data_IF_317293543403
#
_entry.id   IF_317293543403
#
_cell.length_a   1.000
_cell.length_b   1.000
_cell.length_c   1.000
_cell.angle_alpha   90.00
_cell.angle_beta   90.00
_cell.angle_gamma   90.00
#
_symmetry.space_group_name_H-M   'P 1'
#
loop_
_entity.id
_entity.type
_entity.pdbx_description
1 polymer ?
#
# COMPACT_ATOMS: atom_id res chain seq x y z
N UNK A 1 -18.64 -17.31 10.11
CA UNK A 1 -18.78 -16.73 8.90
C UNK A 1 -18.38 -15.39 9.61
N UNK A 2 -16.61 -14.80 9.20
CA UNK A 2 -16.12 -13.52 9.50
C UNK A 2 -16.46 -13.05 8.55
N UNK A 3 -16.62 -11.79 8.52
CA UNK A 3 -16.83 -10.69 7.94
C UNK A 3 -15.73 -10.59 7.59
N UNK A 4 -15.54 -10.39 6.16
CA UNK A 4 -14.31 -9.95 5.24
C UNK A 4 -14.22 -8.19 5.17
N UNK A 5 -13.64 -7.99 5.67
CA UNK A 5 -13.14 -6.54 6.12
C UNK A 5 -12.97 -5.93 4.80
N UNK A 6 -13.76 -4.67 4.56
CA UNK A 6 -13.84 -3.92 3.16
C UNK A 6 -12.17 -3.45 3.07
N UNK A 7 -11.60 -3.53 1.89
CA UNK A 7 -10.55 -3.21 1.74
C UNK A 7 -10.20 -1.63 2.31
N UNK A 8 -9.26 -1.24 2.50
CA UNK A 8 -8.48 0.14 2.87
C UNK A 8 -8.39 0.48 1.93
N UNK A 9 -8.80 1.90 1.59
CA UNK A 9 -7.75 2.71 0.13
C UNK A 9 -6.95 3.80 0.78
N UNK A 10 -5.86 3.59 0.11
CA UNK A 10 -5.19 4.87 0.54
C UNK A 10 -4.41 5.76 -0.53
N UNK A 11 -4.13 7.03 -0.65
CA UNK A 11 -3.96 7.67 -1.78
C UNK A 11 -2.28 7.34 -1.88
N UNK A 12 -1.60 7.41 -0.87
CA UNK A 12 -0.07 7.07 -0.16
C UNK A 12 0.81 5.75 -0.84
N UNK A 13 1.12 6.47 -1.55
CA UNK A 13 2.17 5.41 -2.33
C UNK A 13 3.47 5.08 -0.57
N UNK A 14 3.88 5.63 -0.03
CA UNK A 14 4.82 5.60 1.11
C UNK A 14 4.09 4.32 2.18
N UNK A 15 2.88 5.24 2.50
CA UNK A 15 1.75 3.99 3.64
C UNK A 15 1.66 2.58 2.81
N UNK A 16 1.47 3.08 1.66
CA UNK A 16 0.68 1.56 0.82
C UNK A 16 2.10 0.77 0.57
N UNK A 17 3.43 1.32 0.94
CA UNK A 17 4.89 0.34 0.98
C UNK A 17 5.30 -0.34 2.42
N UNK A 18 5.19 0.93 2.77
CA UNK A 18 4.98 -0.01 4.50
C UNK A 18 4.30 -0.84 4.88
N UNK A 19 2.64 -0.81 4.46
CA UNK A 19 1.99 -1.83 4.85
C UNK A 19 2.17 -2.94 4.15
N UNK A 20 2.68 -3.32 2.60
CA UNK A 20 3.40 -4.27 2.11
C UNK A 20 4.20 -4.99 2.27
N UNK A 21 5.09 -4.02 3.15
CA UNK A 21 6.56 -4.33 4.26
C UNK A 21 6.13 -5.03 5.30
N UNK A 22 4.81 -4.97 5.49
CA UNK A 22 4.42 -5.67 6.97
C UNK A 22 3.94 -6.82 6.29
N UNK A 23 3.96 -7.20 5.36
CA UNK A 23 3.20 -8.52 4.58
C UNK A 23 1.70 -8.09 4.20
N UNK A 24 0.49 -6.92 4.37
CA UNK A 24 -0.28 -6.95 3.85
C UNK A 24 -0.35 -6.59 2.18
N UNK A 25 -1.64 -7.19 1.36
CA UNK A 25 -1.82 -7.43 0.64
C UNK A 25 -1.88 -6.22 0.01
N UNK A 26 -1.04 -5.46 -1.32
CA UNK A 26 -1.18 -3.53 -1.76
C UNK A 26 -1.97 -4.14 -3.28
N UNK A 27 -2.55 -3.71 -3.67
CA UNK A 27 -3.40 -4.03 -4.94
C UNK A 27 -3.20 -2.11 -5.37
N UNK A 28 -2.29 -1.53 -6.58
CA UNK A 28 -2.73 -0.59 -6.91
C UNK A 28 -3.32 -0.25 -8.33
N UNK A 29 -4.79 0.61 -8.24
CA UNK A 29 -4.90 0.91 -9.29
C UNK A 29 -5.63 2.80 -9.79
N UNK A 30 -6.14 2.38 -10.95
CA UNK A 30 -6.54 3.56 -10.91
C UNK A 30 -8.07 4.44 -10.64
N UNK A 31 -8.17 4.95 -10.17
CA UNK A 31 -9.65 5.41 -9.69
C UNK A 31 -10.26 6.42 -10.76
N UNK A 32 -11.38 6.15 -10.78
CA UNK A 32 -12.57 7.07 -11.76
C UNK A 32 -11.78 8.77 -12.13
N UNK A 33 -11.20 9.47 -10.77
CA UNK A 33 -10.35 10.83 -11.31
C UNK A 33 -8.67 10.58 -11.63
N UNK A 34 -8.90 9.43 -12.58
CA UNK A 34 -6.79 9.10 -13.04
C UNK A 34 -5.87 9.36 -12.24
N UNK A 35 -6.39 9.15 -10.59
CA UNK A 35 -5.50 9.29 -9.27
C UNK A 35 -5.00 7.62 -9.01
N UNK A 36 -3.68 7.53 -8.86
CA UNK A 36 -3.55 5.75 -8.79
C UNK A 36 -3.57 5.77 -6.71
N UNK A 37 -4.93 4.82 -6.50
CA UNK A 37 -5.18 4.48 -5.65
C UNK A 37 -4.72 3.22 -4.92
N UNK A 38 -4.48 2.67 -3.77
CA UNK A 38 -4.24 1.45 -3.28
C UNK A 38 -4.94 0.80 -2.30
N UNK A 39 -5.81 -0.46 -3.06
CA UNK A 39 -6.25 -1.11 -2.02
C UNK A 39 -5.79 -1.84 -1.15
N UNK A 40 -5.70 -2.22 0.01
CA UNK A 40 -4.99 -2.94 1.09
C UNK A 40 -6.11 -4.00 2.00
N UNK A 41 -5.43 -5.42 1.66
CA UNK A 41 -6.36 -6.23 2.48
C UNK A 41 -5.86 -6.73 3.34
N UNK A 42 -6.47 -6.68 4.45
CA UNK A 42 -5.76 -7.62 5.76
C UNK A 42 -6.21 -6.66 7.21
N UNK A 43 -5.43 -6.85 8.24
CA UNK A 43 -5.75 -6.23 8.95
C UNK A 43 -4.71 -4.19 9.70
N UNK A 44 -5.01 -3.80 8.44
CA UNK A 44 -4.62 -2.28 8.39
C UNK A 44 -4.22 -1.86 9.61
N UNK A 45 -5.55 -1.47 10.78
CA UNK A 45 -5.38 -0.88 11.64
C UNK A 45 -4.92 -1.51 12.63
N UNK A 46 -4.05 -2.74 13.03
CA UNK A 46 -3.08 -3.06 13.47
C UNK A 46 -1.75 -2.91 12.80
N UNK A 47 -1.39 -2.88 11.63
CA UNK A 47 -0.53 -2.75 11.01
C UNK A 47 0.11 -1.42 11.20
N UNK A 48 -0.87 -0.39 11.45
CA UNK A 48 -0.37 0.93 11.46
C UNK A 48 -0.48 1.30 13.05
N UNK A 49 -1.19 0.59 14.06
CA UNK A 49 -0.47 0.55 14.93
C UNK A 49 0.78 0.37 15.58
N UNK A 50 1.28 -0.69 14.85
CA UNK A 50 2.67 -1.21 15.04
C UNK A 50 3.67 -0.08 14.33
N UNK A 51 3.34 0.49 13.10
CA UNK A 51 4.44 1.79 12.58
C UNK A 51 4.39 3.05 13.92
N UNK A 52 3.39 3.35 14.13
CA UNK A 52 3.47 4.17 15.08
C UNK A 52 3.90 4.01 16.30
N UNK A 53 4.07 2.64 16.75
CA UNK A 53 4.69 2.32 18.09
C UNK A 53 6.54 2.17 17.97
N UNK A 54 6.93 2.68 16.65
CA UNK A 54 7.93 2.15 16.03
C UNK A 54 8.59 0.75 16.14
N UNK A 55 7.90 -0.02 16.24
CA UNK A 55 7.74 -1.39 15.66
C UNK A 55 9.15 -1.67 14.32
N UNK A 56 10.15 -2.61 14.96
CA UNK A 56 11.30 -2.41 14.33
C UNK A 56 10.94 -3.12 12.79
N UNK A 57 10.98 -2.72 11.74
CA UNK A 57 11.02 -3.14 9.84
C UNK A 57 12.43 -3.17 9.55
N UNK A 58 12.46 -4.01 8.65
CA UNK A 58 13.61 -4.40 7.40
C UNK A 58 13.48 -2.97 6.47
N UNK A 59 14.88 -2.05 7.00
CA UNK A 59 14.98 -1.04 6.15
C UNK A 59 15.09 -0.97 4.74
N UNK A 60 16.14 -1.96 4.25
CA UNK A 60 15.84 -2.50 2.75
C UNK A 60 14.88 -3.16 2.12
N UNK A 61 13.77 -3.55 3.02
CA UNK A 61 12.31 -4.30 2.73
C UNK A 61 11.60 -3.22 2.78
N UNK A 62 11.26 -2.40 3.41
CA UNK A 62 10.76 -0.78 3.28
C UNK A 62 10.88 -0.25 2.12
N UNK A 63 12.34 -0.10 1.83
CA UNK A 63 12.73 1.23 0.66
C UNK A 63 11.99 0.19 -0.75
N UNK A 64 12.12 -0.79 -1.01
CA UNK A 64 12.01 -1.79 -2.06
C UNK A 64 9.90 -1.34 -2.42
N UNK A 65 9.69 -1.75 -1.20
CA UNK A 65 8.26 -1.77 -1.21
C UNK A 65 7.46 -0.46 -1.52
N UNK A 66 8.52 0.80 -1.07
CA UNK A 66 7.66 2.17 -1.26
C UNK A 66 8.26 2.30 -3.03
N UNK A 67 9.24 1.98 -3.02
CA UNK A 67 9.72 2.25 -4.34
C UNK A 67 8.96 1.77 -5.48
N UNK A 68 8.53 0.09 -5.02
CA UNK A 68 7.49 -0.59 -5.98
C UNK A 68 5.65 -0.05 -6.20
N UNK A 69 5.44 0.50 -5.29
CA UNK A 69 4.34 1.16 -4.93
C UNK A 69 4.55 2.90 -5.58
N UNK A 70 5.50 3.60 -5.64
CA UNK A 70 5.91 4.13 -6.37
C UNK A 70 5.76 4.30 -8.09
N UNK A 71 6.65 3.30 -8.20
CA UNK A 71 6.76 2.79 -9.71
C UNK A 71 5.51 2.28 -10.28
N UNK A 72 4.56 1.47 -9.43
CA UNK A 72 3.32 1.81 -10.40
C UNK A 72 2.30 3.01 -10.36
N UNK A 73 2.89 3.86 -9.72
CA UNK A 73 1.80 4.85 -10.24
C UNK A 73 2.25 5.90 -12.01
N UNK A 74 3.60 5.57 -12.39
CA UNK A 74 4.03 5.63 -13.68
C UNK A 74 3.56 4.74 -14.71
N UNK A 75 3.68 3.31 -13.82
CA UNK A 75 2.98 1.95 -14.99
C UNK A 75 1.22 2.83 -15.00
N UNK A 76 0.80 2.47 -14.30
CA UNK A 76 -0.96 2.59 -14.29
C UNK A 76 -1.16 4.53 -15.11
N UNK A 77 -0.24 5.32 -14.96
CA UNK A 77 -0.66 6.74 -15.82
C UNK A 77 -0.35 6.23 -16.87
N UNK A 78 1.34 5.96 -17.01
CA UNK A 78 2.25 6.00 -18.70
C UNK A 78 2.33 4.80 -19.00
N UNK A 79 1.12 3.81 -19.21
CA UNK A 79 1.10 2.73 -20.37
C UNK A 79 0.67 3.42 -21.35
N UNK A 80 0.47 4.43 -22.03
CA UNK A 80 -0.27 5.28 -22.96
C UNK A 80 0.89 6.17 -23.57
N UNK A 81 2.10 5.55 -23.72
CA UNK A 81 3.05 5.46 -24.64
C UNK A 81 3.09 4.83 -25.85
#
# INVERSE_FOLDING_TARGET
MAKEKAPTILEDAVIAGILSAKGLVVTPQLSDSNRVIYEISGDVESALREVYANAPVGSLDVLRAIKACRSMIFTLRGGSR
#
